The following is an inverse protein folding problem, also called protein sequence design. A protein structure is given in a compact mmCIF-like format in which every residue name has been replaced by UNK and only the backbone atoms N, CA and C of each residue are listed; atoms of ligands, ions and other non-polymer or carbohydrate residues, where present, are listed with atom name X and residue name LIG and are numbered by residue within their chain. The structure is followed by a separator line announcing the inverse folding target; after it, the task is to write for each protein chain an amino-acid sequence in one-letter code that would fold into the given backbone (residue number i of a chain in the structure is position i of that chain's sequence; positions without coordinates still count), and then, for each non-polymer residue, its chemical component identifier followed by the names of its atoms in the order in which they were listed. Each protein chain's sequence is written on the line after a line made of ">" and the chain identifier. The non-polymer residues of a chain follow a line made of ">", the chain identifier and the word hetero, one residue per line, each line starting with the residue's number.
data_IF_592730351173
#
_entry.id   IF_592730351173
#
_cell.length_a   1.000
_cell.length_b   1.000
_cell.length_c   1.000
_cell.angle_alpha   90.00
_cell.angle_beta   90.00
_cell.angle_gamma   90.00
#
_symmetry.space_group_name_H-M   'P 1'
#
loop_
_entity.id
_entity.type
_entity.pdbx_description
1 polymer ?
#
# COMPACT_ATOMS: atom_id res chain seq x y z
N UNK A 1 12.84 21.26 -0.97
CA UNK A 1 12.12 20.65 -0.01
C UNK A 1 11.74 19.08 0.17
N UNK A 2 11.07 18.80 1.25
CA UNK A 2 11.38 17.74 1.87
C UNK A 2 10.82 16.68 1.09
N UNK A 3 11.98 15.55 0.90
CA UNK A 3 10.79 14.35 0.06
C UNK A 3 9.47 13.99 0.76
N UNK A 4 8.68 13.84 -0.22
CA UNK A 4 7.62 13.50 -0.51
C UNK A 4 7.78 11.73 0.18
N UNK A 5 6.69 12.02 1.24
CA UNK A 5 6.21 10.78 1.83
C UNK A 5 5.59 9.83 1.22
N UNK A 6 6.75 8.99 0.78
CA UNK A 6 5.87 8.01 -0.01
C UNK A 6 5.31 6.82 0.40
N UNK A 7 4.36 7.36 1.30
CA UNK A 7 4.18 6.12 2.04
C UNK A 7 2.09 5.87 2.28
N UNK A 8 1.77 4.74 2.46
CA UNK A 8 -0.07 4.97 2.62
C UNK A 8 0.46 4.37 4.40
N UNK A 9 -1.37 4.45 5.14
CA UNK A 9 -1.10 4.83 6.60
C UNK A 9 -2.75 3.74 6.54
N UNK A 10 -2.37 2.63 6.89
CA UNK A 10 -3.82 2.04 7.08
C UNK A 10 -4.10 1.61 8.57
N UNK A 11 -4.90 2.63 8.94
CA UNK A 11 -4.95 3.22 10.14
C UNK A 11 -6.50 1.73 11.16
N UNK A 12 -6.81 1.99 11.97
CA UNK A 12 -8.20 1.38 12.65
C UNK A 12 -8.17 -0.28 12.34
N UNK A 13 -6.70 -0.71 12.61
CA UNK A 13 -6.55 -2.22 12.22
C UNK A 13 -6.57 -2.78 13.93
N UNK A 14 -7.27 -4.11 13.59
CA UNK A 14 -7.35 -4.82 14.88
C UNK A 14 -5.72 -5.10 15.64
N UNK A 15 -5.85 -4.70 16.85
CA UNK A 15 -5.10 -4.90 17.91
C UNK A 15 -4.67 -6.27 18.59
N UNK A 16 -5.97 -7.09 18.33
CA UNK A 16 -6.13 -7.88 19.41
C UNK A 16 -5.53 -9.01 18.33
N UNK A 17 -5.36 -9.09 17.30
CA UNK A 17 -5.18 -10.39 16.19
C UNK A 17 -4.69 -9.70 14.91
N UNK A 18 -3.55 -10.97 14.00
CA UNK A 18 -3.18 -10.61 13.03
C UNK A 18 -4.00 -10.11 12.01
N UNK A 19 -3.56 -9.26 11.22
CA UNK A 19 -4.58 -9.83 9.76
C UNK A 19 -3.28 -9.24 8.35
N UNK A 20 -4.33 -9.60 7.40
CA UNK A 20 -3.29 -9.17 5.97
C UNK A 20 -3.95 -8.68 5.05
N UNK A 21 -3.15 -7.76 4.71
CA UNK A 21 -3.51 -6.68 3.97
C UNK A 21 -2.92 -6.98 2.49
N UNK A 22 -3.83 -7.13 1.28
CA UNK A 22 -3.42 -7.52 -0.07
C UNK A 22 -3.38 -6.63 -1.25
N UNK A 23 -2.69 -6.02 -1.19
CA UNK A 23 -2.60 -4.98 -2.91
C UNK A 23 -2.45 -5.43 -4.04
N UNK A 24 -3.30 -5.19 -5.01
CA UNK A 24 -3.35 -5.14 -6.52
C UNK A 24 -3.63 -4.33 -7.23
N UNK A 25 -3.22 -4.03 -8.35
CA UNK A 25 -3.63 -2.93 -9.19
C UNK A 25 -5.21 -2.81 -9.87
N UNK A 26 -5.40 -2.57 -10.90
CA UNK A 26 -7.09 -2.78 -11.07
C UNK A 26 -6.81 -3.79 -11.96
N UNK A 27 -6.39 -4.45 -12.76
CA UNK A 27 -5.88 -5.92 -13.64
C UNK A 27 -6.20 -6.72 -12.50
N UNK A 28 -6.10 -7.09 -11.70
CA UNK A 28 -6.09 -7.54 -10.73
C UNK A 28 -4.82 -8.77 -10.29
N UNK A 29 -4.05 -7.82 -10.51
CA UNK A 29 -2.44 -8.44 -10.22
C UNK A 29 -1.80 -7.87 -9.28
N UNK A 30 -1.44 -9.11 -8.32
CA UNK A 30 -0.74 -8.56 -6.88
C UNK A 30 0.38 -8.00 -6.95
N UNK A 31 0.25 -6.96 -6.09
CA UNK A 31 1.36 -5.80 -6.03
C UNK A 31 2.26 -6.22 -4.93
N UNK A 32 1.21 -5.97 -3.68
CA UNK A 32 2.16 -6.06 -2.43
C UNK A 32 1.07 -7.25 -1.27
N UNK A 33 1.99 -8.07 -0.59
CA UNK A 33 1.33 -8.77 0.58
C UNK A 33 1.78 -7.90 2.21
N UNK A 34 1.47 -7.79 2.90
CA UNK A 34 1.87 -7.25 3.91
C UNK A 34 1.23 -8.05 5.37
N UNK A 35 1.79 -8.54 5.98
CA UNK A 35 0.98 -9.52 7.06
C UNK A 35 1.40 -8.54 8.50
N UNK A 36 0.54 -7.86 8.80
CA UNK A 36 0.22 -7.32 10.07
C UNK A 36 -0.19 -7.41 11.14
N UNK A 37 0.94 -7.56 12.44
CA UNK A 37 0.81 -8.22 13.40
C UNK A 37 0.14 -7.86 14.38
N UNK A 38 -0.87 -8.24 15.51
CA UNK A 38 -1.73 -7.96 16.43
C UNK A 38 -0.48 -6.83 17.10
N UNK A 39 -1.14 -5.83 17.89
CA UNK A 39 -0.44 -4.99 19.09
C UNK A 39 -0.45 -3.91 18.23
N UNK A 40 -0.82 -3.23 17.00
CA UNK A 40 -0.69 -1.64 16.51
C UNK A 40 -2.15 -1.86 15.63
N UNK A 41 -2.68 -0.52 15.51
CA UNK A 41 -3.50 -0.57 14.92
C UNK A 41 -3.20 0.28 13.03
N UNK A 42 -2.19 0.28 13.23
CA UNK A 42 -1.00 1.22 12.15
C UNK A 42 -0.31 -0.15 11.21
N UNK A 43 -0.19 0.46 9.98
CA UNK A 43 0.42 -0.56 8.95
C UNK A 43 0.97 0.73 8.46
N UNK A 44 1.72 0.82 7.88
CA UNK A 44 2.58 1.49 6.93
C UNK A 44 3.11 0.95 5.64
N UNK A 45 2.98 1.29 4.26
CA UNK A 45 2.99 1.04 2.77
C UNK A 45 4.18 1.92 2.33
N UNK A 46 5.30 1.40 2.07
CA UNK A 46 6.01 1.95 1.45
C UNK A 46 6.27 2.37 -0.20
N UNK A 47 4.85 1.56 -0.72
CA UNK A 47 4.10 1.85 -1.85
C UNK A 47 5.66 1.20 -2.69
N UNK A 48 5.79 0.06 -2.77
CA UNK A 48 6.55 -0.58 -3.11
C UNK A 48 5.64 -2.10 -3.17
N UNK A 49 6.47 -2.58 -4.44
CA UNK A 49 5.75 -3.96 -4.67
C UNK A 49 6.68 -4.94 -3.84
N UNK A 50 6.60 -6.37 -4.01
CA UNK A 50 6.98 -7.37 -3.25
C UNK A 50 8.70 -7.36 -3.37
N UNK A 51 8.57 -6.93 -4.59
CA UNK A 51 10.10 -6.98 -4.70
C UNK A 51 11.08 -5.78 -4.51
N UNK A 52 10.29 -4.94 -3.80
CA UNK A 52 10.99 -3.95 -3.19
C UNK A 52 10.96 -2.43 -4.59
N UNK A 53 10.48 -2.55 -5.42
CA UNK A 53 10.27 -1.40 -6.36
C UNK A 53 9.31 -0.95 -6.07
N UNK A 54 9.36 0.60 -6.68
CA UNK A 54 8.48 1.39 -6.58
C UNK A 54 7.34 1.17 -7.47
N UNK A 55 5.80 1.62 -6.76
CA UNK A 55 4.70 1.17 -8.35
C UNK A 55 4.26 2.27 -8.56
N UNK A 56 3.69 1.84 -9.89
CA UNK A 56 3.38 3.24 -11.03
C UNK A 56 2.41 4.09 -10.36
N UNK A 57 2.07 5.11 -10.66
CA UNK A 57 1.27 5.85 -10.19
C UNK A 57 -0.31 5.46 -10.80
N UNK A 58 -1.04 5.53 -10.14
CA UNK A 58 -2.20 4.58 -10.45
C UNK A 58 -3.62 4.32 -9.38
N UNK A 59 -4.24 3.82 -10.05
CA UNK A 59 -5.33 3.12 -8.49
C UNK A 59 -5.22 1.88 -7.99
N UNK A 60 -5.04 1.37 -6.99
CA UNK A 60 -4.91 0.07 -6.42
C UNK A 60 -6.24 -0.15 -5.44
N UNK A 61 -6.46 -1.39 -4.89
CA UNK A 61 -6.93 -2.04 -4.61
C UNK A 61 -6.51 -2.82 -3.46
N UNK A 62 -6.79 -2.20 -2.00
CA UNK A 62 -6.00 -2.80 -0.93
C UNK A 62 -7.45 -4.14 -0.36
N UNK A 63 -7.21 -4.82 -0.07
CA UNK A 63 -8.30 -6.04 0.54
C UNK A 63 -7.88 -6.63 1.73
N UNK A 64 -8.26 -6.14 2.75
CA UNK A 64 -7.81 -5.98 4.32
C UNK A 64 -8.59 -7.62 4.83
N UNK A 65 -7.64 -8.14 5.05
CA UNK A 65 -8.98 -9.23 6.13
C UNK A 65 -7.90 -9.74 7.29
N UNK A 66 -9.34 -9.85 7.97
CA UNK A 66 -9.34 -9.53 9.64
C UNK A 66 -10.15 -10.80 10.20
N UNK A 67 -9.77 -11.17 11.31
CA UNK A 67 -10.89 -11.86 11.86
C UNK A 67 -12.40 -11.73 11.98
N UNK A 68 -12.72 -10.43 11.66
CA UNK A 68 -13.85 -10.15 11.91
C UNK A 68 -14.16 -10.01 10.23
N UNK A 69 -13.51 -10.30 9.22
CA UNK A 69 -14.24 -9.84 8.01
C UNK A 69 -13.10 -9.27 7.36
N UNK A 70 -13.32 -9.04 5.76
CA UNK A 70 -12.92 -8.79 4.63
C UNK A 70 -13.59 -6.81 4.09
N UNK A 71 -12.24 -6.43 4.56
CA UNK A 71 -12.66 -4.61 3.81
C UNK A 71 -11.83 -4.42 2.74
N UNK A 72 -12.49 -3.73 1.75
CA UNK A 72 -11.57 -3.30 -0.02
C UNK A 72 -11.62 -1.76 0.41
N UNK A 73 -10.40 -1.41 -0.15
CA UNK A 73 -10.16 -0.12 0.36
C UNK A 73 -9.87 0.02 -1.35
N UNK A 74 -10.01 1.38 -1.94
CA UNK A 74 -9.40 2.15 -2.58
C UNK A 74 -8.52 3.09 -2.61
N UNK A 75 -6.83 2.89 -3.52
CA UNK A 75 -6.27 3.48 -3.20
C UNK A 75 -5.83 4.40 -4.26
N UNK A 76 -5.96 5.46 -4.59
CA UNK A 76 -5.19 6.41 -5.26
C UNK A 76 -3.58 6.74 -4.92
N UNK A 77 -2.59 6.22 -6.29
CA UNK A 77 -1.09 6.73 -5.31
C UNK A 77 -0.71 7.49 -6.61
N UNK A 78 -0.23 8.87 -6.59
CA UNK A 78 0.45 9.77 -7.13
C UNK A 78 2.07 10.06 -6.83
N UNK A 79 2.62 9.15 -7.41
CA UNK A 79 3.97 9.40 -7.15
C UNK A 79 4.18 10.53 -8.05
N UNK A 80 5.81 11.22 -6.96
CA UNK A 80 6.31 12.34 -7.73
C UNK A 80 6.71 11.87 -9.41
N UNK A 81 6.66 12.90 -9.98
CA UNK A 81 6.93 12.79 -11.57
C UNK A 81 8.39 12.36 -11.52
N UNK A 82 8.61 11.56 -12.76
CA UNK A 82 9.88 10.89 -12.69
C UNK A 82 10.83 11.83 -14.04
N UNK A 83 10.57 12.69 -13.99
CA UNK A 83 10.97 13.61 -14.95
C UNK A 83 12.60 12.91 -15.94
N UNK A 84 12.80 12.36 -17.09
CA UNK A 84 13.61 12.07 -17.23
C UNK A 84 14.05 13.46 -18.45
N UNK A 85 14.75 13.78 -17.80
CA UNK A 85 15.12 15.19 -18.04
C UNK A 85 16.16 14.56 -19.50
N UNK A 86 15.19 15.03 -20.89
CA UNK A 86 16.15 14.18 -22.18
C UNK A 86 17.09 15.77 -22.53
N UNK A 87 16.73 16.60 -22.12
CA UNK A 87 17.53 17.69 -22.56
C UNK A 87 18.73 18.43 -21.69
N UNK A 88 18.96 17.49 -20.76
CA UNK A 88 19.50 17.78 -19.74
C UNK A 88 19.22 19.21 -19.20
#
# INVERSE_FOLDING_TARGET
>A
SDPVDNQIHFTGLPIESDCVIRIFDLSGVPVKTINHDAGSSLEIWNIKNDSNIPVASGMYIAVVETDSGTKILKIAIIQPEQRLDLYG
#
